data_IF_863994583474
#
_entry.id   IF_863994583474
#
_cell.length_a   1.000
_cell.length_b   1.000
_cell.length_c   1.000
_cell.angle_alpha   90.00
_cell.angle_beta   90.00
_cell.angle_gamma   90.00
#
_symmetry.space_group_name_H-M   'P 1'
#
loop_
_entity.id
_entity.type
_entity.pdbx_description
1 polymer ?
#
# COMPACT_ATOMS: atom_id res chain seq x y z
N UNK A 1 -13.16 14.63 30.26
CA UNK A 1 -14.79 14.64 29.38
C UNK A 1 -14.64 13.84 29.01
N UNK A 2 -16.13 12.78 29.16
CA UNK A 2 -16.48 11.57 28.41
C UNK A 2 -17.21 12.43 27.31
N UNK A 3 -16.77 11.88 25.52
CA UNK A 3 -17.08 11.99 24.63
C UNK A 3 -18.90 11.97 24.32
N UNK A 4 -19.88 12.81 23.51
CA UNK A 4 -20.97 12.75 23.41
C UNK A 4 -20.78 11.92 22.03
N UNK A 5 -21.98 11.12 21.54
CA UNK A 5 -22.01 10.70 20.54
C UNK A 5 -20.76 10.88 19.12
N UNK A 6 -20.00 9.75 18.94
CA UNK A 6 -19.31 10.21 18.24
C UNK A 6 -19.19 10.35 16.50
N UNK A 7 -18.71 11.53 16.37
CA UNK A 7 -18.46 12.24 15.28
C UNK A 7 -17.48 11.18 14.47
N UNK A 8 -18.04 10.60 13.06
CA UNK A 8 -16.81 10.05 12.62
C UNK A 8 -16.05 10.81 11.75
N UNK A 9 -14.81 10.20 12.65
CA UNK A 9 -13.19 11.11 12.11
C UNK A 9 -12.84 10.62 10.73
N UNK A 10 -14.00 10.13 10.01
CA UNK A 10 -13.72 10.13 8.30
C UNK A 10 -13.23 10.82 7.86
N UNK A 11 -11.95 10.19 7.06
CA UNK A 11 -10.71 11.52 6.10
C UNK A 11 -11.57 11.37 4.75
N UNK A 12 -11.66 12.75 4.11
CA UNK A 12 -12.28 13.14 2.63
C UNK A 12 -10.73 13.25 2.18
N UNK A 13 -10.45 13.10 0.81
CA UNK A 13 -10.12 13.32 -0.46
C UNK A 13 -10.21 15.18 -0.83
N UNK A 14 -9.19 15.49 -1.31
CA UNK A 14 -9.07 16.93 -1.71
C UNK A 14 -9.86 16.41 -2.84
N UNK A 15 -11.15 16.92 -2.82
CA UNK A 15 -12.23 16.64 -4.08
C UNK A 15 -11.48 17.32 -5.63
N UNK A 16 -11.10 18.45 -5.46
CA UNK A 16 -10.71 19.53 -6.39
C UNK A 16 -9.02 18.61 -6.58
N UNK A 17 -8.55 18.53 -6.46
CA UNK A 17 -7.35 17.54 -6.24
C UNK A 17 -7.74 16.04 -7.07
N UNK A 18 -8.70 15.70 -6.86
CA UNK A 18 -8.75 14.12 -7.32
C UNK A 18 -9.81 14.50 -8.66
N UNK A 19 -10.39 15.61 -8.65
CA UNK A 19 -11.33 15.70 -9.87
C UNK A 19 -10.35 16.26 -11.27
N UNK A 20 -9.19 16.93 -10.52
CA UNK A 20 -8.07 17.49 -11.52
C UNK A 20 -7.54 16.05 -11.87
N UNK A 21 -6.73 15.12 -10.93
CA UNK A 21 -6.45 14.06 -11.36
C UNK A 21 -6.95 13.18 -11.80
N UNK A 22 -8.50 13.05 -12.02
CA UNK A 22 -9.57 11.96 -12.48
C UNK A 22 -9.49 12.66 -14.42
N UNK A 23 -9.17 14.04 -14.45
CA UNK A 23 -9.26 14.51 -15.84
C UNK A 23 -8.06 14.03 -16.58
N UNK A 24 -6.63 14.90 -15.99
CA UNK A 24 -5.20 14.04 -16.39
C UNK A 24 -5.46 12.76 -16.71
N UNK A 25 -5.65 11.85 -16.01
CA UNK A 25 -5.56 10.07 -16.25
C UNK A 25 -7.04 10.28 -17.96
N UNK A 26 -8.20 10.79 -17.93
CA UNK A 26 -9.31 10.64 -18.73
C UNK A 26 -8.04 11.12 -19.92
N UNK A 27 -7.91 12.49 -20.43
CA UNK A 27 -6.94 12.56 -20.98
C UNK A 27 -5.96 11.73 -21.61
N UNK A 28 -5.03 11.40 -20.70
CA UNK A 28 -4.12 10.55 -20.90
C UNK A 28 -4.58 8.97 -21.29
N UNK A 29 -5.39 8.43 -20.99
CA UNK A 29 -6.04 7.32 -21.39
C UNK A 29 -7.14 7.09 -23.14
N UNK A 30 -7.32 8.55 -23.52
CA UNK A 30 -8.31 8.93 -24.57
C UNK A 30 -6.66 9.00 -25.84
N UNK A 31 -5.76 9.12 -25.19
CA UNK A 31 -4.42 9.13 -26.38
C UNK A 31 -4.09 7.85 -26.31
N UNK A 32 -3.69 7.19 -24.97
CA UNK A 32 -3.11 5.98 -25.22
C UNK A 32 -4.18 5.05 -25.96
N UNK A 33 -5.55 4.30 -25.67
CA UNK A 33 -6.53 4.06 -26.74
C UNK A 33 -6.64 4.15 -28.28
N UNK A 34 -6.52 5.85 -28.45
CA UNK A 34 -5.97 6.37 -29.94
C UNK A 34 -4.78 5.44 -30.54
N UNK A 35 -4.11 5.32 -29.99
CA UNK A 35 -2.46 4.74 -30.07
C UNK A 35 -2.59 3.50 -29.75
N UNK A 36 -3.41 2.39 -29.45
CA UNK A 36 -3.55 1.02 -29.12
C UNK A 36 -2.86 0.50 -29.76
N UNK A 37 -2.62 0.32 -31.43
CA UNK A 37 -1.74 -0.29 -32.66
C UNK A 37 -0.52 0.00 -32.34
N UNK A 38 -0.08 1.17 -32.13
CA UNK A 38 1.53 1.36 -32.01
C UNK A 38 1.86 0.98 -30.43
N UNK A 39 1.08 0.73 -29.60
CA UNK A 39 1.65 0.58 -28.36
C UNK A 39 1.97 -1.28 -28.37
N UNK A 40 0.48 -1.43 -29.15
CA UNK A 40 0.73 -2.93 -29.52
C UNK A 40 2.00 -3.58 -30.18
N UNK A 41 2.32 -2.73 -31.65
CA UNK A 41 3.35 -2.97 -32.12
C UNK A 41 4.49 -2.82 -31.48
N UNK A 42 4.61 -1.87 -30.91
CA UNK A 42 5.57 -1.69 -30.09
C UNK A 42 6.30 -3.30 -28.95
N UNK A 43 4.87 -3.68 -28.44
CA UNK A 43 5.38 -4.85 -27.24
C UNK A 43 5.48 -5.67 -28.19
N UNK A 44 5.04 -5.73 -29.69
CA UNK A 44 5.28 -7.41 -30.20
C UNK A 44 7.06 -7.09 -30.77
N UNK A 45 7.40 -5.69 -31.11
CA UNK A 45 9.01 -5.80 -31.78
C UNK A 45 9.63 -5.95 -30.44
N UNK A 46 9.47 -5.71 -28.89
CA UNK A 46 10.20 -5.94 -28.31
C UNK A 46 10.17 -6.79 -27.33
N UNK A 47 9.03 -7.89 -27.64
CA UNK A 47 8.74 -9.64 -28.05
C UNK A 47 9.31 -10.00 -28.96
N UNK A 48 9.96 -10.02 -29.69
CA UNK A 48 9.99 -9.99 -31.59
C UNK A 48 10.11 -11.72 -31.27
N UNK A 49 10.79 -12.49 -30.41
CA UNK A 49 10.67 -13.79 -30.53
C UNK A 49 9.20 -14.00 -30.26
N UNK A 50 8.88 -14.19 -29.44
CA UNK A 50 7.21 -14.38 -29.41
C UNK A 50 6.07 -14.65 -31.03
N UNK A 51 6.74 -13.66 -32.06
CA UNK A 51 6.08 -13.69 -33.14
C UNK A 51 5.45 -12.19 -33.35
N UNK A 52 4.24 -12.12 -34.02
CA UNK A 52 3.35 -10.82 -34.18
C UNK A 52 2.55 -10.89 -32.85
N UNK A 53 2.35 -9.73 -32.15
CA UNK A 53 1.44 -9.25 -30.99
C UNK A 53 -0.28 -8.92 -32.19
N UNK A 54 -1.12 -9.40 -30.77
CA UNK A 54 -2.33 -8.81 -30.86
C UNK A 54 -2.92 -8.09 -29.73
N UNK A 55 -3.52 -6.79 -30.07
CA UNK A 55 -4.82 -6.67 -28.81
C UNK A 55 -5.31 -7.44 -28.94
N UNK A 56 -5.48 -7.35 -27.08
CA UNK A 56 -7.10 -8.59 -27.09
C UNK A 56 -7.63 -7.93 -25.75
N UNK A 57 -7.28 -7.05 -25.27
CA UNK A 57 -8.22 -6.59 -23.85
C UNK A 57 -6.96 -5.70 -23.00
N UNK A 58 -8.03 -5.13 -22.42
CA UNK A 58 -7.08 -4.47 -21.30
C UNK A 58 -7.56 -4.73 -19.66
N UNK A 59 -6.71 -4.17 -19.12
CA UNK A 59 -6.58 -4.31 -16.94
C UNK A 59 -6.77 -2.84 -17.00
N UNK A 60 -7.30 -2.46 -16.05
CA UNK A 60 -7.35 -1.24 -15.20
C UNK A 60 -7.92 -1.66 -13.74
N UNK A 61 -6.56 -0.71 -12.71
CA UNK A 61 -6.13 -1.21 -11.26
C UNK A 61 -6.12 0.50 -11.11
N UNK A 62 -6.28 0.76 -10.11
CA UNK A 62 -6.34 2.17 -8.94
C UNK A 62 -5.55 3.14 -9.34
N UNK A 63 -4.19 2.22 -9.71
CA UNK A 63 -2.78 3.65 -9.91
C UNK A 63 -2.30 3.00 -11.36
N UNK A 64 -3.03 1.70 -11.76
CA UNK A 64 -2.25 1.22 -13.19
C UNK A 64 -3.18 1.09 -14.48
N UNK A 65 -2.95 0.74 -15.70
CA UNK A 65 -3.53 0.62 -16.69
C UNK A 65 -2.61 -0.19 -17.53
N UNK A 66 -3.26 -1.09 -18.51
CA UNK A 66 -2.36 -1.83 -19.30
C UNK A 66 -2.96 -2.38 -20.34
N UNK A 67 -2.41 -2.78 -21.45
CA UNK A 67 -2.98 -3.33 -22.83
C UNK A 67 -2.48 -4.94 -22.79
N UNK A 68 -3.12 -5.93 -23.22
CA UNK A 68 -3.01 -7.39 -23.05
C UNK A 68 -2.88 -7.28 -24.56
N UNK A 69 -1.52 -8.42 -25.10
CA UNK A 69 -1.49 -8.67 -26.25
C UNK A 69 -1.62 -9.88 -26.64
N UNK A 70 -1.82 -10.21 -27.03
CA UNK A 70 -1.74 -11.97 -27.76
C UNK A 70 -0.58 -12.46 -29.04
N UNK A 71 -0.35 -13.08 -28.78
CA UNK A 71 1.06 -13.93 -29.49
C UNK A 71 0.57 -15.07 -30.27
N UNK A 72 1.44 -15.94 -31.08
CA UNK A 72 1.37 -17.26 -31.42
C UNK A 72 1.13 -18.35 -30.55
N UNK A 73 0.18 -19.20 -31.55
CA UNK A 73 0.25 -20.43 -30.22
C UNK A 73 1.52 -20.74 -29.75
N UNK A 74 1.28 -20.53 -28.20
CA UNK A 74 2.60 -21.54 -27.55
C UNK A 74 3.28 -20.57 -26.80
N UNK A 75 2.96 -18.72 -26.72
CA UNK A 75 3.70 -18.05 -26.06
C UNK A 75 2.40 -17.81 -24.91
N UNK A 76 3.37 -17.33 -23.31
CA UNK A 76 1.91 -16.53 -22.89
C UNK A 76 1.73 -15.03 -23.55
N UNK A 77 0.13 -14.93 -23.34
CA UNK A 77 0.06 -13.50 -23.37
C UNK A 77 1.23 -12.56 -22.87
N UNK A 78 1.05 -11.29 -22.91
CA UNK A 78 2.22 -10.42 -22.81
C UNK A 78 0.96 -8.75 -22.18
N UNK A 79 1.38 -8.55 -20.64
CA UNK A 79 0.94 -6.74 -19.82
C UNK A 79 1.74 -6.02 -20.73
N UNK A 80 1.54 -4.94 -21.05
CA UNK A 80 2.48 -3.75 -21.18
C UNK A 80 0.90 -2.57 -20.22
N UNK A 81 1.78 -2.42 -18.94
CA UNK A 81 1.54 -1.59 -17.77
C UNK A 81 1.96 -0.16 -17.37
N UNK A 82 1.35 0.79 -17.74
CA UNK A 82 1.55 2.14 -17.70
C UNK A 82 1.12 2.87 -15.96
N UNK A 83 1.56 3.48 -15.02
CA UNK A 83 1.04 4.31 -14.02
C UNK A 83 0.48 5.26 -14.36
N UNK A 84 -0.71 5.33 -14.02
CA UNK A 84 -2.33 6.37 -14.07
C UNK A 84 -1.36 7.78 -13.90
N UNK A 85 -1.39 8.74 -14.99
CA UNK A 85 -1.45 9.68 -13.90
C UNK A 85 -2.65 10.74 -13.85
N UNK A 86 -2.51 11.54 -12.78
CA UNK A 86 -3.17 12.08 -11.65
C UNK A 86 -3.66 10.73 -10.26
N UNK A 87 -3.36 9.81 -10.63
CA UNK A 87 -4.28 8.62 -9.81
C UNK A 87 -2.83 7.85 -8.78
N UNK A 88 -1.32 7.93 -10.03
CA UNK A 88 -0.30 7.90 -9.47
C UNK A 88 0.40 8.97 -9.33
N UNK A 89 0.99 10.12 -8.73
CA UNK A 89 1.77 11.29 -8.89
C UNK A 89 2.53 11.28 -10.18
N UNK A 90 2.79 12.22 -10.79
CA UNK A 90 3.31 12.38 -12.02
C UNK A 90 4.79 12.62 -11.87
N UNK A 91 5.35 13.50 -11.27
CA UNK A 91 6.63 13.39 -10.53
C UNK A 91 7.18 11.62 -9.83
N UNK A 92 6.37 11.21 -9.50
CA UNK A 92 6.81 9.97 -9.04
C UNK A 92 6.97 8.23 -9.56
N UNK A 93 5.77 8.70 -11.01
CA UNK A 93 5.65 7.10 -11.79
C UNK A 93 6.80 7.05 -12.38
N UNK A 94 8.10 7.61 -12.75
CA UNK A 94 9.01 6.50 -13.23
C UNK A 94 9.43 5.73 -12.11
N UNK A 95 10.51 6.64 -10.80
CA UNK A 95 10.60 5.92 -9.57
C UNK A 95 9.89 4.39 -9.21
N UNK A 96 8.08 4.94 -9.35
CA UNK A 96 7.54 3.71 -9.32
C UNK A 96 7.82 2.82 -10.23
N UNK A 97 7.64 3.01 -10.87
CA UNK A 97 7.88 1.51 -12.19
C UNK A 97 9.24 1.16 -12.12
N UNK A 98 10.74 2.02 -11.71
CA UNK A 98 11.79 1.19 -11.01
C UNK A 98 11.63 0.23 -10.15
N UNK A 99 10.90 0.88 -8.91
CA UNK A 99 11.04 0.47 -7.73
C UNK A 99 10.44 -1.11 -7.86
N UNK A 100 8.94 -0.90 -8.27
CA UNK A 100 8.39 -2.34 -8.81
C UNK A 100 8.88 -3.57 -9.46
N UNK A 101 9.72 -2.62 -10.60
CA UNK A 101 10.35 -3.81 -11.67
C UNK A 101 11.56 -4.57 -10.21
N UNK A 102 12.82 -3.78 -9.95
CA UNK A 102 13.35 -4.22 -8.77
C UNK A 102 12.86 -4.92 -7.73
N UNK A 103 11.88 -4.39 -7.05
CA UNK A 103 11.18 -5.46 -5.71
C UNK A 103 10.75 -6.99 -6.66
N UNK A 104 10.49 -6.59 -7.39
CA UNK A 104 9.66 -8.04 -8.16
C UNK A 104 10.86 -9.28 -8.27
N UNK A 105 12.33 -8.10 -9.08
CA UNK A 105 13.17 -8.89 -9.55
C UNK A 105 14.01 -9.58 -7.80
N UNK A 106 13.99 -9.02 -6.64
CA UNK A 106 14.69 -9.04 -5.80
C UNK A 106 14.02 -10.22 -4.72
N UNK A 107 12.50 -10.24 -5.06
CA UNK A 107 11.72 -11.15 -4.19
C UNK A 107 11.44 -12.61 -4.98
N UNK A 108 11.79 -12.06 -6.53
CA UNK A 108 11.85 -13.66 -7.38
C UNK A 108 13.41 -14.29 -6.94
N UNK A 109 14.40 -13.67 -6.83
CA UNK A 109 15.25 -14.24 -6.35
C UNK A 109 15.61 -14.85 -5.56
N UNK A 110 15.11 -14.57 -4.27
CA UNK A 110 15.00 -14.93 -2.85
C UNK A 110 14.01 -15.49 -2.09
N UNK A 111 13.15 -15.96 -3.11
CA UNK A 111 11.67 -16.37 -2.50
C UNK A 111 11.23 -17.29 -3.48
N UNK A 112 9.88 -18.18 -2.94
CA UNK A 112 9.23 -19.04 -4.13
C UNK A 112 7.84 -18.52 -4.57
N UNK A 113 7.88 -17.14 -4.43
CA UNK A 113 6.22 -16.66 -4.60
C UNK A 113 6.49 -16.58 -5.68
N UNK A 114 5.31 -17.13 -6.16
CA UNK A 114 4.50 -17.21 -8.31
C UNK A 114 4.90 -15.41 -8.39
N UNK A 115 5.36 -15.24 -8.96
CA UNK A 115 5.47 -13.47 -9.76
C UNK A 115 5.78 -14.06 -11.15
N UNK A 116 4.77 -12.76 -11.82
CA UNK A 116 5.03 -11.96 -13.27
C UNK A 116 6.35 -11.86 -13.33
N UNK A 117 6.47 -12.13 -14.54
CA UNK A 117 7.91 -12.62 -15.41
C UNK A 117 8.31 -11.13 -15.93
N UNK A 118 9.15 -10.39 -15.93
CA UNK A 118 9.13 -8.88 -16.40
C UNK A 118 10.01 -9.22 -17.66
N UNK A 119 9.78 -8.70 -18.55
CA UNK A 119 10.51 -8.93 -19.69
C UNK A 119 11.20 -7.57 -20.58
N UNK A 120 10.69 -6.56 -20.08
CA UNK A 120 11.01 -5.14 -20.21
C UNK A 120 10.53 -4.41 -19.39
N UNK A 121 10.94 -2.77 -19.15
CA UNK A 121 10.84 -2.28 -18.37
C UNK A 121 11.45 -0.48 -18.87
N UNK A 122 10.97 0.65 -18.68
CA UNK A 122 11.28 1.96 -19.21
C UNK A 122 10.69 3.03 -18.20
N UNK A 123 11.65 4.06 -17.83
CA UNK A 123 11.59 4.91 -17.41
C UNK A 123 11.59 6.01 -18.02
N UNK A 124 10.96 7.55 -18.32
CA UNK A 124 11.07 8.66 -19.22
C UNK A 124 12.22 9.35 -19.05
N UNK A 125 13.25 9.14 -17.95
CA UNK A 125 14.38 9.90 -17.33
C UNK A 125 15.59 8.93 -17.81
N UNK A 126 15.79 7.58 -18.09
CA UNK A 126 16.72 6.68 -18.55
C UNK A 126 16.72 6.41 -19.93
N UNK A 127 18.02 7.13 -20.79
CA UNK A 127 17.80 6.28 -22.18
C UNK A 127 17.85 5.12 -22.26
N UNK A 128 16.64 4.45 -23.53
CA UNK A 128 17.08 3.38 -23.91
C UNK A 128 17.35 3.49 -25.71
N UNK A 129 18.16 2.27 -26.05
CA UNK A 129 18.46 2.55 -27.57
C UNK A 129 17.65 1.86 -28.22
N UNK A 130 16.45 0.94 -27.59
CA UNK A 130 15.59 0.11 -28.68
C UNK A 130 14.11 1.14 -29.01
N UNK A 131 14.43 1.39 -30.44
CA UNK A 131 13.27 2.38 -30.60
C UNK A 131 11.61 2.23 -30.39
N UNK A 132 11.71 1.13 -30.47
CA UNK A 132 10.19 0.65 -29.82
C UNK A 132 9.51 0.95 -28.08
N UNK A 133 10.90 0.61 -27.04
CA UNK A 133 10.69 1.32 -25.93
C UNK A 133 10.52 2.88 -25.81
N UNK A 134 11.50 3.89 -26.68
CA UNK A 134 11.12 4.86 -26.22
C UNK A 134 9.83 5.62 -27.28
N UNK A 135 9.02 5.17 -28.23
CA UNK A 135 8.05 5.34 -28.50
C UNK A 135 7.06 4.56 -27.83
N UNK A 136 6.85 4.04 -27.05
CA UNK A 136 6.15 3.56 -25.93
C UNK A 136 6.20 4.70 -24.15
N UNK A 137 7.44 5.32 -24.58
CA UNK A 137 7.52 6.29 -23.32
C UNK A 137 6.97 7.82 -23.54
N UNK A 138 6.54 7.89 -24.88
CA UNK A 138 5.46 9.03 -25.21
C UNK A 138 4.10 8.96 -24.17
N UNK A 139 3.99 7.41 -24.31
CA UNK A 139 2.64 7.44 -22.94
C UNK A 139 2.96 7.77 -21.59
N UNK A 140 4.62 7.22 -21.49
CA UNK A 140 4.99 7.01 -19.81
C UNK A 140 5.40 6.03 -19.56
N UNK A 141 6.35 5.97 -17.87
CA UNK A 141 6.91 4.87 -17.78
C UNK A 141 6.37 3.61 -17.81
N UNK A 142 6.72 2.33 -18.05
CA UNK A 142 6.14 0.95 -18.74
C UNK A 142 6.41 -0.17 -18.30
N UNK A 143 5.79 -1.28 -17.45
CA UNK A 143 6.47 -2.36 -17.42
C UNK A 143 5.44 -3.47 -18.63
N UNK A 144 6.21 -4.55 -19.00
CA UNK A 144 6.36 -5.11 -20.00
C UNK A 144 6.62 -6.40 -19.34
N UNK A 145 5.07 -7.64 -18.77
CA UNK A 145 5.36 -8.60 -18.71
C UNK A 145 4.56 -9.79 -18.83
N UNK A 146 4.73 -11.40 -18.18
CA UNK A 146 3.59 -12.30 -18.73
C UNK A 146 2.31 -11.85 -17.92
N UNK A 147 1.14 -12.00 -19.06
CA UNK A 147 -0.13 -11.93 -18.74
C UNK A 147 -0.58 -13.44 -17.93
N UNK A 148 -0.77 -13.19 -16.73
CA UNK A 148 -1.32 -14.68 -15.85
C UNK A 148 -2.59 -14.34 -15.81
N UNK A 149 -2.89 -15.54 -16.28
CA UNK A 149 -4.90 -16.00 -16.53
C UNK A 149 -4.97 -16.51 -14.85
N UNK A 150 -6.09 -16.34 -13.94
CA UNK A 150 -6.78 -16.56 -13.13
C UNK A 150 -7.50 -16.18 -12.77
N UNK A 151 -8.42 -16.43 -11.57
CA UNK A 151 -9.34 -16.08 -10.45
C UNK A 151 -8.64 -15.17 -9.44
N UNK A 152 -9.22 -13.77 -8.93
CA UNK A 152 -8.56 -13.27 -8.08
C UNK A 152 -8.75 -13.86 -6.92
N UNK A 153 -7.72 -14.08 -5.95
CA UNK A 153 -8.25 -14.83 -4.47
C UNK A 153 -9.69 -14.05 -3.63
N UNK A 154 -9.61 -12.63 -4.18
CA UNK A 154 -10.55 -12.17 -3.29
C UNK A 154 -11.93 -12.56 -3.60
N UNK A 155 -12.04 -12.82 -5.06
CA UNK A 155 -13.25 -13.17 -5.60
C UNK A 155 -13.86 -14.37 -4.62
N UNK A 156 -12.97 -15.54 -4.28
CA UNK A 156 -13.33 -16.72 -4.23
C UNK A 156 -13.66 -16.35 -2.27
N UNK A 157 -13.11 -15.45 -1.84
CA UNK A 157 -13.09 -15.42 -0.27
C UNK A 157 -14.34 -14.44 -0.25
N UNK A 158 -14.96 -13.64 -0.86
CA UNK A 158 -15.58 -12.51 -0.84
C UNK A 158 -17.45 -12.77 -0.29
N UNK A 159 -18.03 -12.66 0.57
CA UNK A 159 -19.28 -12.67 0.78
C UNK A 159 -20.26 -12.35 -0.27
N UNK A 160 -20.82 -13.27 -0.83
CA UNK A 160 -22.01 -13.04 -2.18
C UNK A 160 -22.77 -12.47 -2.13
N UNK A 161 -22.58 -11.07 -3.43
CA UNK A 161 -24.01 -9.59 -3.11
C UNK A 161 -23.82 -8.86 -2.58
N UNK A 162 -22.29 -8.64 -1.62
CA UNK A 162 -22.07 -7.80 -1.43
C UNK A 162 -20.83 -6.41 -2.22
N UNK A 163 -21.48 -5.21 -2.49
CA UNK A 163 -20.63 -4.19 -2.82
C UNK A 163 -19.60 -4.24 -2.30
N UNK A 164 -19.43 -4.52 -0.86
CA UNK A 164 -17.98 -4.11 -0.23
C UNK A 164 -17.28 -5.55 -0.27
N UNK A 165 -15.59 -5.70 -0.34
CA UNK A 165 -14.99 -6.74 -0.47
C UNK A 165 -14.74 -7.15 1.41
N UNK A 166 -15.87 -7.85 1.89
CA UNK A 166 -15.69 -8.44 3.23
C UNK A 166 -16.21 -9.74 2.70
N UNK A 167 -14.99 -10.57 3.75
CA UNK A 167 -14.42 -12.24 4.00
C UNK A 167 -16.00 -12.83 4.18
N UNK A 168 -16.77 -13.86 3.44
CA UNK A 168 -17.43 -14.27 3.49
C UNK A 168 -17.45 -15.29 5.34
N UNK A 169 -18.49 -14.81 5.72
CA UNK A 169 -18.22 -15.36 7.03
C UNK A 169 -18.60 -16.95 7.29
N UNK A 170 -19.11 -17.39 6.24
CA UNK A 170 -19.62 -19.07 6.05
C UNK A 170 -18.78 -19.95 5.14
N UNK A 171 -17.72 -19.11 4.64
CA UNK A 171 -16.68 -19.94 4.09
C UNK A 171 -15.94 -21.51 4.73
N UNK A 172 -15.81 -21.95 3.94
CA UNK A 172 -15.10 -23.25 4.71
C UNK A 172 -14.16 -23.27 5.43
N UNK A 173 -13.61 -23.39 6.67
CA UNK A 173 -12.28 -23.33 7.08
C UNK A 173 -11.49 -23.91 6.60
N UNK A 174 -11.69 -25.22 5.83
CA UNK A 174 -10.43 -25.81 4.74
C UNK A 174 -10.55 -25.40 3.61
N UNK A 175 -11.25 -24.07 3.59
CA UNK A 175 -10.27 -23.55 1.99
C UNK A 175 -9.56 -22.65 2.55
N UNK A 176 -10.03 -21.62 3.61
CA UNK A 176 -9.19 -20.63 4.11
C UNK A 176 -7.60 -21.31 4.95
N UNK A 177 -7.71 -22.55 5.40
CA UNK A 177 -6.76 -23.13 5.94
C UNK A 177 -5.45 -23.85 4.75
N UNK A 178 -6.08 -23.91 3.75
CA UNK A 178 -5.37 -24.09 2.51
C UNK A 178 -4.54 -22.62 2.30
N UNK A 179 -5.38 -21.97 2.06
CA UNK A 179 -5.10 -20.26 1.67
C UNK A 179 -3.85 -19.43 2.48
N UNK A 180 -4.13 -19.54 3.45
CA UNK A 180 -3.26 -19.44 4.78
C UNK A 180 -2.19 -19.90 4.73
N UNK A 181 -1.63 -21.14 4.51
CA UNK A 181 -0.73 -22.46 4.60
C UNK A 181 -0.07 -21.55 3.55
N UNK A 182 -0.43 -21.07 2.53
CA UNK A 182 0.30 -20.87 1.45
C UNK A 182 0.90 -19.12 1.81
N UNK A 183 0.03 -18.36 1.96
CA UNK A 183 0.55 -17.03 2.55
C UNK A 183 1.15 -17.24 3.36
N UNK A 184 1.02 -17.54 4.60
CA UNK A 184 2.03 -17.82 5.82
C UNK A 184 3.56 -18.15 4.92
N UNK A 185 3.30 -19.07 4.36
CA UNK A 185 4.78 -19.84 3.71
C UNK A 185 5.31 -18.55 3.03
N UNK A 186 4.82 -17.58 2.35
CA UNK A 186 5.57 -16.64 1.37
C UNK A 186 5.78 -15.51 2.63
N UNK A 187 5.26 -15.70 3.28
CA UNK A 187 5.09 -14.13 4.77
C UNK A 187 6.66 -14.66 5.68
N UNK A 188 6.66 -15.63 5.80
CA UNK A 188 7.61 -16.61 6.13
C UNK A 188 9.25 -16.29 5.77
N UNK A 189 8.61 -16.52 4.26
CA UNK A 189 10.36 -16.23 3.38
C UNK A 189 10.81 -14.83 3.51
N UNK A 190 9.45 -13.85 3.24
CA UNK A 190 9.74 -12.52 2.70
C UNK A 190 10.32 -12.16 4.62
N UNK A 191 9.77 -12.47 5.67
CA UNK A 191 10.36 -12.09 7.37
C UNK A 191 12.35 -12.43 7.09
N UNK A 192 12.01 -12.84 6.65
CA UNK A 192 13.71 -13.42 6.56
C UNK A 192 14.73 -12.63 5.54
N UNK A 193 14.30 -12.01 4.65
CA UNK A 193 14.96 -11.20 3.87
C UNK A 193 15.62 -9.89 4.86
N UNK A 194 16.85 -9.63 4.25
CA UNK A 194 16.78 -8.20 5.33
C UNK A 194 17.70 -7.14 4.50
N UNK A 195 17.65 -6.08 4.63
CA UNK A 195 18.33 -4.86 3.63
C UNK A 195 19.23 -3.97 4.72
N UNK A 196 19.74 -3.30 4.54
CA UNK A 196 20.62 -2.44 5.60
C UNK A 196 19.70 -0.83 5.84
N UNK A 197 19.05 -0.83 4.83
CA UNK A 197 18.32 0.82 5.51
C UNK A 197 16.81 0.53 4.93
N UNK A 198 16.16 1.42 5.67
CA UNK A 198 14.72 1.79 4.98
C UNK A 198 14.39 2.01 3.59
N UNK A 199 13.91 2.11 2.46
CA UNK A 199 13.77 2.76 1.54
C UNK A 199 13.31 1.37 0.27
N UNK A 200 13.17 2.15 -0.54
CA UNK A 200 13.06 1.09 -1.98
C UNK A 200 14.15 0.42 -2.61
N UNK A 201 13.64 -0.78 -2.73
CA UNK A 201 14.86 -1.68 -3.35
C UNK A 201 15.04 -1.71 -4.38
N UNK A 202 16.85 -1.68 -4.67
CA UNK A 202 16.96 -0.97 -6.09
C UNK A 202 18.36 -1.61 -6.31
N UNK A 203 19.01 -1.31 -7.20
CA UNK A 203 20.25 -1.69 -8.13
C UNK A 203 21.47 -0.51 -8.04
N UNK A 204 22.58 -0.40 -7.63
CA UNK A 204 23.50 0.20 -8.01
C UNK A 204 24.08 0.06 -9.45
N UNK A 205 25.04 0.69 -9.89
CA UNK A 205 25.45 0.54 -11.62
C UNK A 205 26.13 -1.06 -11.64
N UNK A 206 26.56 -1.19 -10.60
CA UNK A 206 27.09 -2.64 -10.65
C UNK A 206 26.11 -3.79 -10.35
N UNK A 207 24.83 -3.75 -10.31
CA UNK A 207 23.93 -4.66 -10.06
C UNK A 207 23.22 -5.18 -8.95
N UNK A 208 24.13 -4.54 -7.57
CA UNK A 208 24.03 -4.65 -6.17
C UNK A 208 22.84 -4.24 -5.74
N UNK A 209 22.60 -5.18 -5.19
CA UNK A 209 21.11 -4.81 -4.00
C UNK A 209 21.42 -3.55 -3.36
N UNK A 210 20.89 -2.46 -3.54
CA UNK A 210 20.72 -1.00 -2.90
C UNK A 210 19.30 -0.58 -2.46
N UNK A 211 19.64 0.29 -1.28
CA UNK A 211 18.38 0.98 -1.06
C UNK A 211 18.72 2.39 -1.35
N UNK A 212 17.13 2.83 -1.45
CA UNK A 212 17.04 4.35 -2.15
C UNK A 212 15.88 5.20 -1.18
N UNK A 213 15.31 6.43 -1.25
CA UNK A 213 14.36 6.34 -0.15
C UNK A 213 13.27 5.96 -0.85
N UNK A 214 12.43 5.69 0.57
CA UNK A 214 11.11 5.33 0.23
C UNK A 214 10.12 6.04 -0.63
N UNK A 215 9.82 4.92 -1.10
CA UNK A 215 8.41 5.17 -1.85
C UNK A 215 7.01 4.72 -1.49
N UNK A 216 6.15 5.04 -0.76
CA UNK A 216 4.86 4.14 -0.35
C UNK A 216 4.20 4.56 -1.02
N UNK A 217 2.92 3.95 -0.82
CA UNK A 217 1.51 3.63 -1.10
C UNK A 217 1.32 5.06 -0.17
N UNK A 218 1.18 5.28 0.75
CA UNK A 218 0.54 6.93 1.42
C UNK A 218 1.50 8.01 1.20
N UNK A 219 2.58 8.03 0.56
CA UNK A 219 3.41 9.26 0.19
C UNK A 219 2.86 9.14 -1.60
N UNK A 220 2.26 8.03 -2.29
CA UNK A 220 1.67 8.30 -3.49
C UNK A 220 0.37 9.43 -3.31
N UNK A 221 -0.39 9.06 -2.44
CA UNK A 221 -1.85 9.36 -1.92
C UNK A 221 -1.96 10.78 -1.57
N UNK A 222 -0.91 10.93 -0.31
CA UNK A 222 -0.63 12.41 -0.23
C UNK A 222 -0.46 13.70 -1.25
N UNK A 223 0.31 12.81 -1.92
CA UNK A 223 0.97 13.62 -3.35
C UNK A 223 -0.09 13.52 -4.87
N UNK A 224 -0.80 13.02 -4.12
CA UNK A 224 -2.05 12.79 -5.63
C UNK A 224 -3.63 13.73 -4.86
N UNK A 225 -4.00 12.76 -3.78
CA UNK A 225 -5.10 13.46 -3.28
C UNK A 225 -5.15 14.27 -2.42
N UNK A 226 -4.29 14.84 -1.55
CA UNK A 226 -4.54 15.84 -0.19
C UNK A 226 -2.97 16.58 -0.69
N UNK A 227 -3.11 17.36 -2.07
CA UNK A 227 -1.91 18.60 -2.31
C UNK A 227 -0.71 18.46 -1.33
N UNK A 228 -0.13 17.33 -0.90
CA UNK A 228 1.06 17.24 0.28
C UNK A 228 2.12 17.60 -0.35
N UNK A 229 3.07 18.98 0.01
CA UNK A 229 4.30 19.49 -0.44
C UNK A 229 5.71 18.44 -0.94
N UNK A 230 5.83 18.11 -2.16
CA UNK A 230 6.79 17.09 -2.33
C UNK A 230 7.82 17.31 -1.93
N UNK A 231 8.37 18.09 -1.45
CA UNK A 231 9.41 18.81 -1.13
C UNK A 231 9.86 18.70 0.29
N UNK A 232 8.54 17.81 0.71
CA UNK A 232 8.49 16.71 2.40
C UNK A 232 8.58 15.72 2.66
N UNK A 233 9.26 15.14 0.85
CA UNK A 233 9.15 13.38 1.08
C UNK A 233 10.27 13.25 1.48
N UNK A 234 10.80 11.99 2.11
CA UNK A 234 11.91 11.62 2.12
C UNK A 234 12.85 11.78 1.05
N UNK A 235 14.23 12.69 0.87
CA UNK A 235 14.52 12.34 -0.11
C UNK A 235 15.96 11.43 -0.20
N UNK A 236 16.10 10.51 1.09
CA UNK A 236 17.37 9.36 1.02
C UNK A 236 16.68 8.06 1.84
N UNK A 237 17.49 6.87 1.60
CA UNK A 237 17.75 6.23 2.68
C UNK A 237 17.29 6.28 3.63
N UNK A 238 16.62 5.29 5.23
CA UNK A 238 16.63 5.89 6.42
C UNK A 238 17.53 4.69 7.38
N UNK A 239 17.96 5.12 8.13
CA UNK A 239 18.88 4.26 8.73
C UNK A 239 18.43 3.60 10.07
N UNK A 240 17.36 4.23 10.70
CA UNK A 240 16.60 3.92 11.98
C UNK A 240 15.35 3.84 12.00
N UNK A 241 14.76 2.89 12.38
CA UNK A 241 12.88 2.77 12.76
C UNK A 241 12.33 4.25 13.60
N UNK A 242 12.83 4.59 14.44
CA UNK A 242 12.45 6.00 14.90
C UNK A 242 12.97 6.86 14.52
N UNK A 243 13.52 7.00 13.27
CA UNK A 243 13.55 8.01 12.58
C UNK A 243 12.51 7.93 11.61
N UNK A 244 12.45 6.85 11.01
CA UNK A 244 11.41 6.79 10.02
C UNK A 244 9.87 6.97 10.76
N UNK A 245 9.89 6.37 12.10
CA UNK A 245 8.12 6.89 12.35
C UNK A 245 8.10 7.80 12.91
N UNK A 246 9.51 9.28 13.06
CA UNK A 246 9.19 10.23 13.34
C UNK A 246 9.01 11.28 12.00
N UNK A 247 9.75 10.71 10.94
CA UNK A 247 9.08 11.22 9.56
C UNK A 247 7.92 11.12 9.37
N UNK A 248 6.97 9.79 9.48
CA UNK A 248 5.66 9.54 9.38
C UNK A 248 4.90 10.56 10.48
N UNK A 249 5.45 10.87 11.48
CA UNK A 249 4.73 11.67 12.86
C UNK A 249 3.95 12.73 12.25
N UNK A 250 5.81 13.53 11.55
CA UNK A 250 5.69 14.36 11.23
C UNK A 250 4.85 14.92 9.49
N UNK A 251 4.72 13.92 8.88
CA UNK A 251 4.04 13.69 8.02
C UNK A 251 2.34 13.66 8.35
N UNK A 252 2.04 13.42 9.00
CA UNK A 252 0.41 13.29 9.59
C UNK A 252 0.30 14.68 10.52
N UNK A 253 1.09 15.24 10.87
CA UNK A 253 0.79 16.30 11.55
C UNK A 253 1.23 17.69 10.43
N UNK A 254 2.23 16.99 9.41
CA UNK A 254 2.31 18.75 8.65
C UNK A 254 0.78 18.16 7.45
N UNK A 255 0.65 16.97 7.20
CA UNK A 255 -0.96 16.71 6.27
C UNK A 255 -1.94 17.52 6.84
N UNK A 256 -2.66 17.55 8.11
CA UNK A 256 -2.99 18.33 8.79
C UNK A 256 -3.41 19.78 8.47
N UNK A 257 -2.05 20.06 8.45
CA UNK A 257 -1.92 21.44 7.91
C UNK A 257 -2.20 22.05 7.04
N UNK A 258 -1.55 21.37 5.64
CA UNK A 258 -1.78 20.95 4.00
C UNK A 258 -3.20 20.95 3.23
N UNK A 259 -4.01 19.85 3.76
CA UNK A 259 -5.17 20.00 3.13
C UNK A 259 -6.48 20.54 3.53
N UNK A 260 -6.89 21.08 2.73
CA UNK A 260 -7.94 22.58 3.46
C UNK A 260 -9.28 21.69 4.11
N UNK A 261 -9.60 20.25 3.97
CA UNK A 261 -11.05 19.91 3.68
C UNK A 261 -10.57 18.74 5.13
N UNK A 262 -9.86 18.96 5.34
CA UNK A 262 -9.75 17.58 6.35
C UNK A 262 -10.14 17.89 7.34
N UNK A 263 -11.48 18.93 7.99
CA UNK A 263 -11.95 18.75 8.89
C UNK A 263 -13.43 19.77 8.84
N UNK A 264 -14.76 19.25 9.15
CA UNK A 264 -15.40 19.83 9.10
C UNK A 264 -16.01 20.99 10.03
N UNK A 265 -15.58 20.77 10.99
CA UNK A 265 -15.86 21.69 12.31
C UNK A 265 -14.32 21.79 13.27
N UNK A 266 -14.57 22.78 14.39
CA UNK A 266 -13.69 22.68 15.22
C UNK A 266 -13.40 21.90 16.52
N UNK A 267 -14.58 20.76 16.43
CA UNK A 267 -13.77 19.77 17.26
C UNK A 267 -13.05 18.71 16.90
N UNK A 268 -13.34 18.03 15.02
CA UNK A 268 -12.76 17.22 14.26
C UNK A 268 -11.14 18.55 14.27
N UNK A 269 -11.49 19.22 13.93
CA UNK A 269 -9.30 19.75 13.94
C UNK A 269 -8.94 19.56 15.57
N UNK A 270 -9.60 19.78 16.40
CA UNK A 270 -8.79 19.40 17.96
C UNK A 270 -8.67 18.04 17.60
N UNK A 271 -9.46 16.75 18.19
CA UNK A 271 -9.66 15.76 17.50
C UNK A 271 -8.50 14.94 17.09
N UNK A 272 -8.21 15.72 15.74
CA UNK A 272 -7.43 14.87 14.77
C UNK A 272 -5.59 15.53 15.54
N UNK A 273 -5.68 17.08 15.50
CA UNK A 273 -4.71 17.70 16.22
C UNK A 273 -3.93 16.70 16.92
N UNK A 274 -4.80 16.45 18.85
CA UNK A 274 -5.04 15.69 19.80
C UNK A 274 -4.13 14.51 19.25
N UNK A 275 -4.78 13.86 18.17
CA UNK A 275 -4.48 12.29 18.24
C UNK A 275 -3.28 12.52 17.06
N UNK A 276 -2.98 13.41 16.52
CA UNK A 276 -1.59 13.22 15.37
C UNK A 276 -0.59 13.79 16.29
N UNK A 277 -0.44 14.57 17.13
CA UNK A 277 0.66 15.43 18.98
C UNK A 277 0.73 13.84 19.22
N UNK A 278 -0.09 12.60 19.57
CA UNK A 278 -0.49 11.94 20.56
C UNK A 278 0.47 10.39 19.94
N UNK A 279 -0.42 10.04 18.16
CA UNK A 279 1.05 8.81 17.97
C UNK A 279 1.90 9.23 18.09
N UNK A 280 2.87 10.74 17.52
CA UNK A 280 4.22 10.86 17.98
C UNK A 280 4.77 10.72 18.68
N UNK A 281 3.98 11.29 20.22
CA UNK A 281 4.53 10.88 21.27
C UNK A 281 4.13 9.01 21.93
N UNK A 282 3.50 8.08 21.34
CA UNK A 282 4.18 7.00 21.28
C UNK A 282 5.02 6.30 20.63
N UNK A 283 5.58 6.92 19.87
CA UNK A 283 6.90 5.90 19.43
C UNK A 283 8.20 5.44 20.07
N UNK A 284 8.36 6.32 21.08
CA UNK A 284 9.37 5.33 21.81
C UNK A 284 8.56 4.60 22.90
N UNK A 285 7.38 4.07 22.37
CA UNK A 285 6.53 2.78 23.08
C UNK A 285 6.42 1.71 22.77
N UNK A 286 6.20 2.35 21.08
CA UNK A 286 5.89 1.15 20.28
C UNK A 286 6.95 0.59 19.11
N UNK A 287 8.33 1.80 18.68
CA UNK A 287 9.29 1.68 17.98
C UNK A 287 9.83 0.87 18.48
N UNK A 288 10.31 -0.52 18.14
CA UNK A 288 11.47 -1.79 18.12
C UNK A 288 12.39 -2.01 17.13
N UNK A 289 13.68 -2.64 17.91
CA UNK A 289 14.37 -2.58 16.25
C UNK A 289 14.93 -1.52 16.13
N UNK A 290 15.57 -0.50 16.72
CA UNK A 290 15.91 0.74 16.26
C UNK A 290 16.55 0.63 14.94
N UNK A 291 17.76 -0.29 14.84
CA UNK A 291 18.71 -0.01 14.23
C UNK A 291 18.59 -1.30 13.35
N UNK A 292 17.53 -2.12 13.11
CA UNK A 292 17.17 -3.00 11.87
C UNK A 292 16.32 -4.45 12.99
N UNK A 293 16.41 -5.47 12.58
CA UNK A 293 16.45 -5.57 10.89
C UNK A 293 15.56 -4.85 10.07
N UNK A 294 15.74 -4.50 8.78
CA UNK A 294 14.73 -3.78 7.82
C UNK A 294 14.68 -5.10 6.87
N UNK A 295 13.23 -5.19 6.63
CA UNK A 295 12.18 -6.33 6.08
C UNK A 295 11.38 -5.47 4.91
N UNK A 296 11.82 -6.22 3.77
CA UNK A 296 10.57 -5.76 2.23
C UNK A 296 9.19 -5.91 3.01
N UNK A 297 8.24 -4.40 2.69
CA UNK A 297 7.09 -4.36 3.13
C UNK A 297 6.36 -4.39 2.09
N UNK A 298 5.11 -4.89 1.89
CA UNK A 298 3.72 -4.18 0.60
C UNK A 298 2.74 -3.72 1.73
N UNK A 299 2.06 -2.92 1.48
CA UNK A 299 0.92 -2.69 2.34
C UNK A 299 -0.18 -3.27 1.41
N UNK A 300 0.20 -3.67 0.17
CA UNK A 300 -1.11 -4.41 -0.63
C UNK A 300 -0.91 -5.61 -0.98
N UNK A 301 0.06 -6.86 -0.08
CA UNK A 301 0.27 -7.86 -0.20
C UNK A 301 -1.01 -8.67 0.01
N UNK A 302 -2.56 -8.44 -0.23
CA UNK A 302 -3.75 -9.29 -0.14
C UNK A 302 -4.38 -9.64 -1.14
N UNK A 303 -4.98 -10.34 -0.33
CA UNK A 303 -5.85 -11.22 -1.37
C UNK A 303 -6.40 -10.71 -3.07
N UNK A 304 -6.65 -9.47 -2.82
CA UNK A 304 -7.22 -8.51 -4.23
C UNK A 304 -6.13 -8.73 -5.39
N UNK A 305 -4.94 -8.53 -5.14
CA UNK A 305 -3.62 -9.06 -5.61
C UNK A 305 -3.04 -10.01 -5.71
N UNK A 306 -4.13 -11.37 -5.66
CA UNK A 306 -3.19 -12.49 -5.88
C UNK A 306 -4.21 -13.32 -6.82
N UNK A 307 -3.73 -14.24 -7.92
CA UNK A 307 -4.26 -15.38 -8.71
C UNK A 307 -4.47 -16.49 -7.95
N UNK A 308 -5.58 -17.43 -8.19
CA UNK A 308 -5.76 -18.26 -7.50
C UNK A 308 -6.04 -19.46 -8.74
N UNK A 309 -5.92 -21.14 -8.52
CA UNK A 309 -6.52 -21.84 -9.52
C UNK A 309 -7.35 -22.25 -8.48
N UNK A 310 -8.97 -22.20 -8.97
CA UNK A 310 -10.03 -22.30 -8.66
C UNK A 310 -10.63 -23.92 -8.11
N UNK A 311 -10.04 -24.86 -8.80
CA UNK A 311 -9.63 -26.17 -8.43
C UNK A 311 -9.74 -26.53 -7.47
N UNK A 312 -7.75 -26.36 -7.43
CA UNK A 312 -6.83 -26.68 -6.26
C UNK A 312 -6.73 -25.81 -5.15
N UNK A 313 -7.47 -24.35 -5.32
CA UNK A 313 -7.16 -23.41 -4.31
C UNK A 313 -5.48 -23.02 -4.63
N UNK A 314 -4.68 -23.11 -5.11
CA UNK A 314 -3.27 -22.68 -5.31
C UNK A 314 -3.33 -21.25 -5.69
N UNK A 315 -1.88 -20.58 -5.18
CA UNK A 315 -1.94 -19.51 -5.66
C UNK A 315 -0.82 -19.35 -6.63
N UNK A 316 -1.49 -19.25 -7.79
CA UNK A 316 -0.50 -19.12 -9.28
C UNK A 316 0.11 -17.99 -9.31
N UNK A 317 -0.14 -16.66 -9.09
CA UNK A 317 0.21 -15.03 -8.62
C UNK A 317 0.42 -14.63 -8.05
N UNK A 318 1.25 -13.55 -7.29
CA UNK A 318 1.20 -12.49 -6.53
C UNK A 318 1.46 -11.52 -7.18
N UNK A 319 0.53 -10.64 -7.24
CA UNK A 319 0.66 -8.81 -8.18
C UNK A 319 0.65 -7.93 -7.62
N UNK A 320 0.63 -7.03 -8.28
CA UNK A 320 0.91 -5.49 -7.50
C UNK A 320 1.98 -5.04 -6.39
N UNK A 321 2.54 -5.46 -6.93
CA UNK A 321 4.51 -5.03 -5.77
C UNK A 321 4.60 -3.73 -5.80
N UNK A 322 3.81 -3.02 -6.36
CA UNK A 322 4.29 -1.30 -6.12
C UNK A 322 4.22 -1.00 -4.65
N UNK A 323 5.28 -0.43 -4.19
CA UNK A 323 5.24 0.69 -3.01
C UNK A 323 5.90 -0.49 -2.31
N UNK A 324 6.72 -1.89 -2.65
CA UNK A 324 7.59 -2.45 -1.94
C UNK A 324 8.34 -1.77 -1.57
N UNK A 325 8.77 -1.78 -0.24
CA UNK A 325 10.07 -1.14 0.13
C UNK A 325 10.76 -2.17 1.43
N UNK A 326 11.94 -1.92 1.98
CA UNK A 326 12.50 -2.23 3.12
C UNK A 326 11.95 -1.14 3.92
N UNK A 327 11.30 -1.93 4.85
CA UNK A 327 10.82 -1.20 6.11
C UNK A 327 11.21 -1.45 7.72
N UNK A 328 10.73 -1.05 8.53
CA UNK A 328 10.87 -1.40 9.75
C UNK A 328 10.19 -2.95 10.15
N UNK A 329 10.87 -3.58 10.56
CA UNK A 329 10.63 -4.86 10.74
C UNK A 329 9.55 -5.55 11.59
N UNK A 330 9.37 -4.74 12.22
CA UNK A 330 8.03 -4.65 12.92
C UNK A 330 6.45 -4.95 12.18
N UNK A 331 6.88 -3.93 11.36
CA UNK A 331 5.88 -4.10 10.19
C UNK A 331 5.55 -5.46 9.00
N UNK A 332 6.33 -6.72 9.83
CA UNK A 332 6.62 -7.51 8.64
C UNK A 332 5.70 -8.63 10.46
N UNK A 333 5.92 -8.29 10.86
CA UNK A 333 6.16 -8.96 13.00
C UNK A 333 4.09 -8.70 13.25
N UNK A 334 3.24 -7.78 11.99
CA UNK A 334 1.84 -8.00 12.27
C UNK A 334 1.11 -8.95 11.86
N UNK A 335 -0.18 -9.07 12.23
CA UNK A 335 -0.82 -10.25 11.38
C UNK A 335 -1.49 -9.74 10.14
N UNK A 336 -1.59 -10.19 8.99
CA UNK A 336 -2.47 -9.51 8.01
C UNK A 336 -3.58 -8.91 8.66
N UNK A 337 -3.54 -7.74 7.99
CA UNK A 337 -4.69 -6.84 8.48
C UNK A 337 -5.64 -6.96 7.78
N UNK A 338 -5.54 -7.33 6.54
CA UNK A 338 -6.80 -7.83 5.71
C UNK A 338 -7.18 -9.14 5.84
N UNK A 339 -7.56 -9.97 6.81
CA UNK A 339 -7.76 -11.31 6.89
C UNK A 339 -9.30 -11.57 6.90
N UNK A 340 -10.03 -9.95 7.11
CA UNK A 340 -11.38 -9.89 6.41
C UNK A 340 -11.88 -9.05 5.43
N UNK A 341 -11.16 -9.69 4.55
CA UNK A 341 -10.95 -8.81 3.02
C UNK A 341 -11.13 -7.69 3.19
N UNK A 342 -11.06 -6.85 4.48
CA UNK A 342 -11.23 -5.60 4.14
C UNK A 342 -10.43 -4.86 5.55
N UNK A 343 -9.94 -3.67 5.87
CA UNK A 343 -9.20 -3.42 6.83
C UNK A 343 -10.06 -2.93 7.86
N UNK A 344 -9.14 -2.51 9.11
CA UNK A 344 -10.03 -2.00 10.24
C UNK A 344 -10.90 -0.63 9.99
N UNK A 345 -10.47 0.20 9.45
CA UNK A 345 -10.81 1.66 8.86
C UNK A 345 -12.54 1.32 8.30
N UNK A 346 -13.20 0.05 7.88
CA UNK A 346 -14.52 -0.02 7.60
C UNK A 346 -15.67 -0.12 8.72
N UNK A 347 -14.80 -0.81 9.58
CA UNK A 347 -15.78 -0.90 10.60
C UNK A 347 -15.39 0.25 11.93
N UNK A 348 -14.49 1.26 11.87
CA UNK A 348 -14.03 2.62 12.26
C UNK A 348 -14.68 3.54 11.85
N UNK A 349 -15.27 3.60 10.81
CA UNK A 349 -15.98 4.57 9.72
C UNK A 349 -17.40 4.35 10.81
N UNK A 350 -17.96 3.17 11.16
CA UNK A 350 -19.21 3.05 11.65
C UNK A 350 -19.20 2.78 13.38
N UNK A 351 -18.00 3.03 13.60
CA UNK A 351 -18.12 3.29 15.30
C UNK A 351 -18.12 1.87 15.69
N UNK A 352 -17.76 0.74 14.68
CA UNK A 352 -17.99 -0.60 15.13
C UNK A 352 -16.78 -1.41 15.87
N UNK A 353 -16.14 -1.30 16.46
CA UNK A 353 -14.24 -1.64 16.54
C UNK A 353 -14.87 -3.10 17.28
N UNK A 354 -15.73 -3.17 18.09
CA UNK A 354 -15.72 -4.53 19.21
C UNK A 354 -16.45 -5.53 18.36
N UNK A 355 -16.98 -5.07 17.03
CA UNK A 355 -17.29 -5.97 16.10
C UNK A 355 -15.98 -6.27 15.00
N UNK A 356 -15.15 -5.70 14.56
CA UNK A 356 -14.01 -5.69 13.92
C UNK A 356 -12.99 -7.19 14.66
N UNK A 357 -12.75 -6.65 16.00
CA UNK A 357 -12.16 -7.89 16.76
C UNK A 357 -12.83 -9.36 16.90
N UNK A 358 -14.16 -8.82 17.11
CA UNK A 358 -15.17 -10.59 17.33
C UNK A 358 -14.37 -11.05 16.13
N UNK A 359 -14.93 -10.59 15.00
CA UNK A 359 -14.71 -11.20 13.34
C UNK A 359 -13.13 -11.83 12.96
N UNK A 360 -12.15 -11.07 13.79
CA UNK A 360 -10.97 -10.58 13.20
C UNK A 360 -10.39 -11.42 13.93
N UNK A 361 -10.45 -11.59 15.26
CA UNK A 361 -9.85 -12.33 16.16
C UNK A 361 -9.44 -13.91 15.58
N UNK A 362 -11.01 -14.95 15.62
CA UNK A 362 -10.99 -16.00 15.33
C UNK A 362 -10.24 -16.06 13.95
N UNK A 363 -10.06 -15.47 12.73
CA UNK A 363 -9.29 -15.37 11.62
C UNK A 363 -7.68 -15.29 12.02
N UNK A 364 -7.34 -14.43 12.44
CA UNK A 364 -6.39 -14.28 13.03
C UNK A 364 -5.64 -15.76 13.83
N UNK A 365 -6.46 -16.08 14.96
CA UNK A 365 -5.93 -17.45 15.80
C UNK A 365 -5.53 -18.59 14.15
N UNK A 366 -6.60 -18.85 13.28
CA UNK A 366 -6.70 -19.54 11.94
C UNK A 366 -5.22 -19.70 11.56
N UNK A 367 -4.96 -18.43 10.72
CA UNK A 367 -4.07 -18.02 9.70
C UNK A 367 -2.61 -18.19 11.07
N UNK A 368 -2.48 -18.22 11.91
CA UNK A 368 -1.23 -18.47 13.02
C UNK A 368 -0.84 -19.47 13.34
N UNK A 369 -2.02 -20.46 13.19
CA UNK A 369 -2.06 -21.35 13.53
C UNK A 369 -1.12 -22.45 12.29
N UNK A 370 -1.59 -21.94 10.69
CA UNK A 370 -1.25 -22.29 9.61
C UNK A 370 0.10 -21.35 9.83
N UNK A 371 0.51 -20.64 10.37
CA UNK A 371 2.35 -20.14 9.90
C UNK A 371 3.13 -20.69 11.36
N UNK A 372 2.49 -21.23 12.31
CA UNK A 372 3.11 -22.21 13.08
C UNK A 372 3.68 -23.48 12.21
N UNK A 373 2.73 -24.20 11.70
CA UNK A 373 2.52 -25.43 10.65
C UNK A 373 3.98 -25.49 9.93
N UNK A 374 3.64 -23.99 9.31
CA UNK A 374 4.91 -23.28 7.99
C UNK A 374 6.39 -23.47 8.65
N UNK A 375 6.16 -23.02 10.31
CA UNK A 375 7.50 -22.15 11.26
C UNK A 375 8.07 -23.95 11.26
N UNK A 376 7.46 -24.84 11.47
CA UNK A 376 7.72 -26.28 12.35
C UNK A 376 8.46 -27.14 11.02
N UNK A 377 8.10 -26.74 9.91
CA UNK A 377 8.32 -27.86 8.54
C UNK A 377 9.74 -26.96 8.80
N UNK A 378 9.97 -26.11 8.94
CA UNK A 378 11.25 -24.94 9.04
C UNK A 378 12.74 -25.39 9.32
N UNK A 379 13.49 -26.23 9.32
CA UNK A 379 14.37 -27.07 10.11
C UNK A 379 15.25 -25.73 10.85
N UNK A 380 15.42 -24.79 10.06
CA UNK A 380 16.45 -23.26 10.84
C UNK A 380 15.94 -22.84 12.09
N UNK A 381 14.27 -23.24 11.82
CA UNK A 381 13.56 -21.89 13.56
C UNK A 381 13.68 -23.19 14.73
N UNK A 382 14.08 -25.01 14.20
CA UNK A 382 14.60 -25.47 15.89
C UNK A 382 15.65 -25.32 16.14
N UNK A 383 16.91 -24.48 16.17
CA UNK A 383 18.16 -23.87 16.58
C UNK A 383 18.52 -22.38 16.92
N UNK A 384 17.35 -21.58 16.43
CA UNK A 384 17.12 -20.24 16.92
C UNK A 384 16.62 -19.79 18.25
N UNK A 385 17.38 -18.82 19.01
CA UNK A 385 16.90 -18.31 19.90
C UNK A 385 15.64 -17.22 19.77
N UNK A 386 15.92 -16.75 18.85
CA UNK A 386 14.88 -15.87 18.22
C UNK A 386 13.24 -16.26 18.38
N UNK A 387 12.17 -15.36 18.96
CA UNK A 387 10.66 -15.65 18.60
C UNK A 387 10.45 -16.26 17.57
N UNK A 388 9.86 -16.93 17.37
CA UNK A 388 9.20 -17.44 15.91
C UNK A 388 8.01 -16.14 15.31
N UNK A 389 7.85 -16.09 14.09
CA UNK A 389 6.88 -14.87 13.65
C UNK A 389 5.19 -14.92 13.92
N UNK A 390 5.06 -16.26 14.14
CA UNK A 390 3.74 -16.34 14.73
C UNK A 390 3.50 -15.79 16.41
N UNK A 391 4.80 -16.10 17.08
CA UNK A 391 4.95 -15.15 18.83
C UNK A 391 5.03 -13.50 18.32
N UNK A 392 5.66 -13.29 17.40
CA UNK A 392 5.92 -11.63 17.07
C UNK A 392 4.66 -11.02 16.96
N UNK A 393 4.10 -12.30 16.05
CA UNK A 393 2.53 -11.50 15.28
C UNK A 393 1.89 -11.58 16.44
N UNK A 394 1.73 -12.60 17.43
CA UNK A 394 0.57 -12.47 18.70
C UNK A 394 0.95 -11.42 19.95
N UNK A 395 2.13 -11.32 19.78
CA UNK A 395 2.78 -10.16 20.51
C UNK A 395 2.15 -8.33 19.83
N UNK A 396 2.21 -8.40 18.66
CA UNK A 396 2.12 -7.04 18.19
C UNK A 396 0.63 -6.88 18.52
N UNK A 397 -0.11 -7.77 18.17
CA UNK A 397 -1.54 -7.56 18.32
C UNK A 397 -2.20 -7.87 19.77
N UNK A 398 -1.18 -8.16 21.08
CA UNK A 398 -1.60 -8.40 22.13
C UNK A 398 -1.12 -6.96 22.56
N UNK A 399 -0.30 -6.50 22.37
CA UNK A 399 0.58 -5.31 23.16
C UNK A 399 0.17 -3.63 22.54
N UNK A 400 -0.69 -3.81 21.59
CA UNK A 400 -1.52 -3.22 20.54
C UNK A 400 -0.28 -1.94 19.62
N UNK A 401 0.46 -2.96 19.44
CA UNK A 401 1.95 -2.26 18.37
C UNK A 401 1.32 -2.60 17.05
N UNK A 402 0.51 -3.50 16.78
CA UNK A 402 -0.26 -3.82 15.50
C UNK A 402 -0.88 -2.44 15.08
N UNK A 403 -1.92 -1.49 16.41
CA UNK A 403 -2.53 -0.79 15.39
C UNK A 403 -1.84 0.65 15.49
N UNK A 404 -0.73 0.72 16.45
CA UNK A 404 0.92 1.83 16.27
C UNK A 404 1.23 1.86 14.50
N UNK A 405 1.26 0.32 14.13
CA UNK A 405 1.93 0.04 12.80
C UNK A 405 0.87 0.53 11.58
N UNK A 406 -0.42 0.19 11.85
CA UNK A 406 -1.46 0.21 11.35
C UNK A 406 -1.82 1.82 11.12
N UNK A 407 -1.67 2.65 12.14
CA UNK A 407 -1.71 4.14 11.96
C UNK A 407 -0.32 4.64 11.35
N UNK A 408 0.98 4.02 11.52
CA UNK A 408 2.22 4.86 10.67
C UNK A 408 1.75 4.97 9.17
N UNK A 409 1.26 3.74 8.62
CA UNK A 409 0.97 3.46 6.79
C UNK A 409 -0.12 4.36 6.47
N UNK A 410 -1.22 5.23 7.49
CA UNK A 410 -2.30 5.07 6.75
C UNK A 410 -2.79 6.97 7.72
N UNK A 411 -2.29 7.79 6.37
CA UNK A 411 -2.50 9.24 6.93
C UNK A 411 -3.97 9.77 6.85
N UNK A 412 -4.54 9.20 6.18
CA UNK A 412 -6.20 9.87 6.20
C UNK A 412 -7.10 8.57 7.29
N UNK A 413 -6.65 7.33 8.06
CA UNK A 413 -7.24 6.56 9.44
C UNK A 413 -5.93 7.02 10.39
N UNK A 414 -5.08 7.81 10.54
CA UNK A 414 -4.59 7.71 11.77
C UNK A 414 -5.36 8.22 13.12
N UNK A 415 -6.24 9.23 12.97
CA UNK A 415 -7.07 9.57 13.78
C UNK A 415 -8.43 9.02 14.24
N UNK A 416 -8.80 8.14 13.02
CA UNK A 416 -9.89 6.86 13.63
C UNK A 416 -8.96 5.94 14.53
N UNK A 417 -7.69 5.59 13.68
CA UNK A 417 -6.98 4.34 14.75
C UNK A 417 -6.70 4.75 16.06
N UNK A 418 -6.39 5.90 16.22
CA UNK A 418 -5.91 6.42 17.57
C UNK A 418 -7.02 6.72 18.48
N UNK A 419 -7.76 7.43 17.90
CA UNK A 419 -9.06 7.09 19.44
C UNK A 419 -9.86 6.15 19.51
N UNK A 420 -9.68 4.95 19.07
CA UNK A 420 -10.06 3.92 19.05
C UNK A 420 -9.50 3.01 19.44
N UNK A 421 -8.47 2.73 19.32
CA UNK A 421 -7.33 1.57 19.94
C UNK A 421 -6.11 2.38 20.74
N UNK A 422 -5.31 3.11 20.46
CA UNK A 422 -4.10 4.13 20.82
C UNK A 422 -4.88 5.07 22.01
N UNK A 423 -5.43 5.57 22.37
CA UNK A 423 -5.91 6.31 22.87
C UNK A 423 -6.07 6.13 24.57
N UNK A 424 -5.70 6.44 25.35
CA UNK A 424 -5.39 6.26 27.25
C UNK A 424 -6.39 7.53 27.73
N UNK A 425 -7.02 7.77 28.50
CA UNK A 425 -7.97 8.27 28.80
C UNK A 425 -6.86 9.42 29.93
N UNK A 426 -6.26 8.70 30.74
CA UNK A 426 -5.13 9.26 31.66
C UNK A 426 -4.23 10.40 31.22
N UNK A 427 -4.39 10.73 29.52
CA UNK A 427 -3.41 11.07 28.86
C UNK A 427 -3.50 12.58 28.35
N UNK A 428 -4.50 12.90 28.54
CA UNK A 428 -4.70 14.19 27.63
C UNK A 428 -4.08 15.46 27.50
N UNK A 429 -3.50 15.61 28.63
CA UNK A 429 -2.26 17.39 28.91
C UNK A 429 -1.71 17.43 27.53
N UNK A 430 -1.68 18.16 26.52
CA UNK A 430 -0.83 18.37 25.64
C UNK A 430 0.14 19.90 26.66
N UNK A 431 0.91 20.24 26.21
CA UNK A 431 2.24 21.17 26.83
C UNK A 431 1.28 22.60 26.25
N UNK A 432 1.60 23.68 27.12
CA UNK A 432 1.43 25.17 26.73
C UNK A 432 1.00 25.54 25.29
N UNK A 433 2.68 25.00 24.89
CA UNK A 433 2.87 25.40 23.84
C UNK A 433 2.15 24.64 22.51
N UNK A 434 1.87 23.93 23.17
CA UNK A 434 1.05 22.66 21.73
C UNK A 434 -0.46 23.12 22.14
N UNK A 435 -0.55 23.97 22.64
CA UNK A 435 -1.91 24.34 22.97
C UNK A 435 -2.30 25.94 22.20
N UNK A 436 -1.33 26.73 22.59
CA UNK A 436 -1.05 27.63 21.70
C UNK A 436 -1.41 27.48 20.33
N UNK A 437 -0.67 26.80 19.65
CA UNK A 437 -0.70 25.72 18.04
C UNK A 437 -1.84 25.50 17.77
N UNK A 438 -2.67 24.87 18.47
CA UNK A 438 -3.97 24.33 18.19
C UNK A 438 -4.87 25.30 17.80
N UNK A 439 -5.03 26.87 18.88
CA UNK A 439 -5.82 27.55 18.69
C UNK A 439 -5.67 28.19 17.30
N UNK A 440 -4.48 28.59 17.08
CA UNK A 440 -4.08 28.84 15.80
C UNK A 440 -4.15 28.25 14.41
N UNK A 441 -4.05 26.63 14.39
CA UNK A 441 -4.50 25.99 13.75
C UNK A 441 -6.22 25.86 13.31
N UNK A 442 -6.95 25.67 14.25
CA UNK A 442 -8.42 25.87 14.29
C UNK A 442 -9.22 26.78 13.43
N UNK A 443 -8.15 28.01 13.81
CA UNK A 443 -8.83 29.42 13.28
C UNK A 443 -8.35 29.35 12.03
N UNK A 444 -7.30 29.17 11.60
CA UNK A 444 -6.85 28.74 10.08
C UNK A 444 -7.57 27.79 9.10
N UNK A 445 -8.06 26.50 9.74
CA UNK A 445 -8.73 25.37 9.21
C UNK A 445 -10.04 26.08 8.59
N UNK A 446 -10.69 26.30 9.63
CA UNK A 446 -11.97 27.06 9.34
C UNK A 446 -12.23 28.18 8.57
N UNK A 447 -11.20 29.10 8.28
CA UNK A 447 -11.00 29.91 6.97
C UNK A 447 -11.19 28.89 5.81
N UNK A 448 -10.02 28.36 5.82
CA UNK A 448 -9.49 27.38 4.75
C UNK A 448 -10.67 26.71 4.18
N UNK A 449 -11.23 25.67 4.65
CA UNK A 449 -12.89 25.13 4.89
C UNK A 449 -13.64 26.04 4.26
N UNK A 450 -14.39 27.36 4.58
CA UNK A 450 -15.10 28.30 4.05
C UNK A 450 -14.45 28.51 3.06
N UNK A 451 -12.90 29.11 2.46
CA UNK A 451 -12.64 29.07 0.64
C UNK A 451 -13.21 28.60 -0.02
N UNK A 452 -12.58 26.58 0.62
CA UNK A 452 -12.46 25.59 -0.47
C UNK A 452 -13.69 25.52 -0.81
N UNK A 453 -15.15 25.35 0.29
CA UNK A 453 -16.26 25.32 0.25
C UNK A 453 -16.96 26.13 -1.00
N UNK A 454 -16.40 27.05 -1.23
CA UNK A 454 -16.86 28.21 -1.98
C UNK A 454 -16.04 27.75 -3.45
N UNK A 455 -15.18 27.61 -3.47
CA UNK A 455 -14.27 27.13 -4.70
C UNK A 455 -15.12 25.58 -5.52
N UNK A 456 -15.57 25.05 -4.34
CA UNK A 456 -16.34 23.54 -5.15
C UNK A 456 -17.59 23.97 -5.10
N UNK A 457 -18.72 24.68 -4.99
CA UNK A 457 -19.72 24.96 -4.98
C UNK A 457 -19.42 25.50 -6.41
N UNK A 458 -18.57 26.66 -6.77
CA UNK A 458 -18.50 27.36 -8.14
C UNK A 458 -18.29 26.11 -9.71
N UNK A 459 -17.39 24.98 -9.20
CA UNK A 459 -17.19 24.32 -10.10
C UNK A 459 -18.24 23.13 -10.28
N UNK A 460 -18.94 23.08 -9.42
CA UNK A 460 -20.50 22.67 -9.28
C UNK A 460 -21.70 23.25 -10.56
N UNK A 461 -21.03 24.35 -10.32
CA UNK A 461 -22.65 25.29 -11.09
C UNK A 461 -21.91 25.54 -12.51
#
# INVERSE_FOLDING_TARGET
MSRPKESSLKSYFDEIAEADGDNECKDWLSRLFDNKAEVTDCVAILLEWRGPGTYVGFVKGSFNFGFRVRFAKGFPDALVRFPKPGHTATTLRDEKVENEAQAIEYLRQNTTIPLPTIHEWGTTTKPTTKTAAMDLLQFGPFIIMDFIEGTLLSTILNEPNQEDMVLNLNIGNTILDKIYLQIASYLLQISRLQLPHIGAISKDDRANWVVRRPLTYNINELATVALYPQDRFPAAPVAHASEYFNLVANEHIHHLWTQRNLADDETIVRDRFIARNRFAQLIPKYCINDTGPFIPFCDDLRPANMLVNPETLEITAVLDLEFTNSMPAQFAYDPPWWLLLSGPELWLDRCALQEFIALYEPRMEQFLQALEHVEAKSYILKQSSTPCLSDMMRDSWRSRRFWFNYAARKSFEVDSIYWATLHDEGVILLDDEANAGLEALVERKMMQLKVYQEQCSALSS
#
